data_IF_037050478324
#
_entry.id   IF_037050478324
#
_cell.length_a   1.000
_cell.length_b   1.000
_cell.length_c   1.000
_cell.angle_alpha   90.00
_cell.angle_beta   90.00
_cell.angle_gamma   90.00
#
_symmetry.space_group_name_H-M   'P 1'
#
loop_
_entity.id
_entity.type
_entity.pdbx_description
1 polymer ?
#
# COMPACT_ATOMS: atom_id res chain seq x y z
N UNK A 1 -12.27 -30.94 -21.96
CA UNK A 1 -12.39 -29.78 -20.86
C UNK A 1 -12.42 -28.25 -21.89
N UNK A 2 -13.62 -27.73 -22.46
CA UNK A 2 -13.80 -26.55 -22.90
C UNK A 2 -13.68 -25.32 -21.85
N UNK A 3 -12.92 -24.51 -21.94
CA UNK A 3 -12.74 -23.12 -21.14
C UNK A 3 -13.62 -22.27 -22.21
N UNK A 4 -15.12 -22.33 -21.51
CA UNK A 4 -15.89 -21.06 -22.18
C UNK A 4 -15.53 -19.40 -22.57
N UNK A 5 -14.38 -19.11 -22.59
CA UNK A 5 -14.19 -17.90 -22.77
C UNK A 5 -12.70 -17.52 -22.66
N UNK A 6 -11.59 -17.99 -24.29
CA UNK A 6 -9.95 -17.87 -24.64
C UNK A 6 -9.82 -16.36 -24.24
N UNK A 7 -10.51 -15.22 -23.62
CA UNK A 7 -10.34 -14.06 -23.44
C UNK A 7 -9.03 -14.04 -22.88
N UNK A 8 -8.27 -13.56 -23.77
CA UNK A 8 -6.43 -13.68 -23.54
C UNK A 8 -6.48 -11.86 -22.85
N UNK A 9 -6.04 -12.41 -21.54
CA UNK A 9 -6.54 -10.54 -21.08
C UNK A 9 -5.29 -10.13 -21.24
N UNK A 10 -4.73 -9.61 -22.21
CA UNK A 10 -3.27 -8.81 -22.41
C UNK A 10 -3.34 -7.64 -21.31
N UNK A 11 -2.55 -8.18 -20.02
CA UNK A 11 -2.30 -7.30 -18.98
C UNK A 11 -2.50 -5.95 -19.67
N UNK A 12 -2.53 -4.70 -19.75
CA UNK A 12 -2.00 -3.46 -19.94
C UNK A 12 -0.67 -3.24 -19.61
N UNK A 13 -0.23 -2.66 -19.99
CA UNK A 13 1.49 -2.61 -19.12
C UNK A 13 1.49 -1.59 -18.01
N UNK A 14 0.31 -0.67 -17.94
CA UNK A 14 -0.04 0.05 -16.51
C UNK A 14 -0.29 -0.87 -15.73
N UNK A 15 -0.89 -2.03 -15.94
CA UNK A 15 -1.47 -3.11 -14.29
C UNK A 15 -0.11 -3.58 -13.98
N UNK A 16 0.40 -4.08 -15.00
CA UNK A 16 2.02 -5.21 -15.01
C UNK A 16 2.54 -4.18 -13.42
N UNK A 17 2.70 -2.89 -14.29
CA UNK A 17 3.39 -1.63 -13.74
C UNK A 17 2.96 -1.41 -12.00
N UNK A 18 1.72 -1.13 -12.27
CA UNK A 18 0.78 -0.90 -10.72
C UNK A 18 0.94 -2.39 -9.88
N UNK A 19 1.16 -3.59 -10.21
CA UNK A 19 1.65 -4.99 -9.37
C UNK A 19 2.60 -5.01 -9.42
N UNK A 20 3.77 -4.96 -9.79
CA UNK A 20 4.93 -4.65 -9.14
C UNK A 20 5.35 -3.22 -8.58
N UNK A 21 4.82 -2.69 -8.55
CA UNK A 21 4.53 -0.96 -7.35
C UNK A 21 4.09 -1.79 -6.36
N UNK A 22 2.56 -2.08 -6.24
CA UNK A 22 2.06 -2.50 -4.98
C UNK A 22 3.12 -3.75 -4.86
N UNK A 23 3.53 -4.58 -5.39
CA UNK A 23 4.28 -6.21 -4.40
C UNK A 23 5.29 -4.88 -3.78
N UNK A 24 6.56 -4.35 -4.52
CA UNK A 24 7.50 -3.72 -4.08
C UNK A 24 7.29 -3.08 -2.46
N UNK A 25 5.81 -2.18 -2.70
CA UNK A 25 5.58 -1.41 -1.62
C UNK A 25 4.92 -2.47 -0.44
N UNK A 26 4.43 -3.49 -0.63
CA UNK A 26 4.06 -4.39 0.22
C UNK A 26 5.50 -5.06 0.53
N UNK A 27 6.46 -5.31 0.09
CA UNK A 27 7.51 -6.59 0.54
C UNK A 27 8.05 -5.52 1.78
N UNK A 28 8.76 -4.40 1.29
CA UNK A 28 8.87 -3.09 2.09
C UNK A 28 8.10 -3.08 3.15
N UNK A 29 6.83 -2.85 3.56
CA UNK A 29 6.34 -2.53 5.05
C UNK A 29 6.45 -3.88 5.13
N UNK A 30 6.23 -5.29 4.87
CA UNK A 30 6.34 -6.38 5.94
C UNK A 30 7.60 -6.70 5.93
N UNK A 31 8.75 -6.27 5.63
CA UNK A 31 9.98 -6.40 5.95
C UNK A 31 10.33 -5.33 7.15
N UNK A 32 10.20 -4.00 7.11
CA UNK A 32 9.99 -3.33 8.01
C UNK A 32 9.20 -3.84 9.30
N UNK A 33 8.04 -4.38 9.37
CA UNK A 33 7.81 -5.25 10.49
C UNK A 33 8.56 -6.54 11.14
N UNK A 34 9.35 -7.32 10.39
CA UNK A 34 10.17 -8.54 10.24
C UNK A 34 8.76 -9.56 10.06
N UNK A 35 7.88 -9.35 9.01
CA UNK A 35 6.97 -10.03 8.56
C UNK A 35 7.32 -10.69 7.08
N UNK A 36 7.07 -12.15 6.97
CA UNK A 36 7.68 -12.89 5.88
C UNK A 36 6.23 -12.21 4.86
N UNK A 37 6.63 -11.99 3.67
CA UNK A 37 5.92 -11.07 2.89
C UNK A 37 5.10 -12.40 2.31
N UNK A 38 5.65 -13.17 2.22
CA UNK A 38 4.36 -14.15 1.82
C UNK A 38 3.41 -14.54 2.18
N UNK A 39 2.46 -14.36 3.45
CA UNK A 39 1.78 -14.73 3.79
C UNK A 39 0.73 -13.73 4.82
N UNK A 40 0.85 -12.38 4.63
CA UNK A 40 0.00 -11.36 5.30
C UNK A 40 -0.55 -10.53 4.38
N UNK A 41 -1.84 -9.82 4.71
CA UNK A 41 -2.26 -8.54 3.78
C UNK A 41 -2.26 -7.69 4.89
N UNK A 42 -1.24 -6.35 3.96
CA UNK A 42 -0.96 -5.22 4.53
C UNK A 42 -1.91 -4.24 5.06
N UNK A 43 -2.39 -3.66 6.28
CA UNK A 43 -2.89 -2.90 6.69
C UNK A 43 -2.99 -1.54 6.12
N UNK A 44 -4.34 -0.98 6.17
CA UNK A 44 -4.12 0.25 5.44
C UNK A 44 -3.51 1.45 6.06
N UNK A 45 -3.06 1.08 7.78
CA UNK A 45 -2.67 1.65 8.00
C UNK A 45 -0.86 1.83 7.91
N UNK A 46 -0.25 0.96 7.44
CA UNK A 46 0.87 0.57 7.16
C UNK A 46 1.10 0.78 5.64
N UNK A 47 0.24 1.00 4.70
CA UNK A 47 -0.01 1.59 3.52
C UNK A 47 0.50 2.76 3.28
N UNK A 48 -0.62 3.48 4.41
CA UNK A 48 -0.52 5.24 4.95
C UNK A 48 1.03 5.15 5.06
N UNK A 49 1.38 4.58 6.06
CA UNK A 49 2.91 5.18 6.76
C UNK A 49 3.89 4.67 5.74
N UNK A 50 3.68 3.99 4.56
CA UNK A 50 4.85 3.66 3.68
C UNK A 50 4.57 4.84 2.73
N UNK A 51 3.23 5.39 2.37
CA UNK A 51 3.28 6.59 1.41
C UNK A 51 3.93 8.40 2.41
N UNK A 52 3.46 8.11 3.75
CA UNK A 52 3.51 9.35 4.35
C UNK A 52 5.37 9.50 4.33
N UNK A 53 6.21 8.01 4.30
CA UNK A 53 7.70 8.09 4.02
C UNK A 53 8.32 8.13 3.08
N UNK A 54 7.44 7.49 2.10
CA UNK A 54 8.39 6.94 0.40
C UNK A 54 7.24 7.58 -0.63
N UNK A 55 6.12 8.08 -0.48
CA UNK A 55 5.58 8.60 -1.72
C UNK A 55 5.48 9.59 -1.96
N UNK A 56 4.85 10.37 -2.85
CA UNK A 56 5.34 12.25 -3.87
C UNK A 56 4.08 12.70 -2.54
N UNK A 57 3.87 13.62 -2.86
CA UNK A 57 2.87 14.75 -2.15
C UNK A 57 1.63 14.96 -2.63
N UNK A 58 1.42 14.02 -3.67
CA UNK A 58 0.23 14.09 -4.37
C UNK A 58 -0.48 12.73 -3.82
N UNK A 59 0.17 11.85 -3.61
CA UNK A 59 -0.21 10.63 -2.79
C UNK A 59 -0.31 10.85 -1.21
N UNK A 60 0.62 11.64 -0.75
CA UNK A 60 -0.05 12.16 0.63
C UNK A 60 -0.88 12.86 0.94
N UNK A 61 -1.35 13.48 -0.06
CA UNK A 61 -2.46 14.58 0.05
C UNK A 61 -3.83 13.36 -0.16
N UNK A 62 -3.73 12.90 -0.98
CA UNK A 62 -4.57 11.64 -1.13
C UNK A 62 -4.92 10.74 -0.06
N UNK A 63 -4.01 9.98 0.42
CA UNK A 63 -3.83 9.38 1.70
C UNK A 63 -5.10 9.99 2.82
N UNK A 64 -4.24 11.57 3.10
CA UNK A 64 -4.46 12.23 4.06
C UNK A 64 -6.38 12.46 4.07
N UNK A 65 -6.79 12.61 2.96
CA UNK A 65 -7.92 12.71 2.49
C UNK A 65 -8.69 11.57 2.65
N UNK A 66 -8.33 10.03 2.21
CA UNK A 66 -9.55 9.03 2.41
C UNK A 66 -9.46 8.91 3.45
N UNK A 67 -8.17 9.43 4.57
CA UNK A 67 -8.15 8.97 5.86
C UNK A 67 -9.05 9.33 6.67
N UNK A 68 -9.56 10.94 6.49
CA UNK A 68 -10.59 11.37 6.94
C UNK A 68 -10.88 11.99 8.58
N UNK A 69 -9.94 11.99 9.34
CA UNK A 69 -9.47 12.02 10.40
C UNK A 69 -8.62 12.39 10.90
N UNK A 70 -8.83 12.75 12.34
CA UNK A 70 -7.00 13.10 12.84
C UNK A 70 -6.43 12.28 12.75
N UNK A 71 -5.07 12.82 12.08
CA UNK A 71 -3.90 12.06 12.23
C UNK A 71 -2.77 12.43 13.58
N UNK A 72 -1.93 11.64 13.92
CA UNK A 72 -0.75 12.27 14.94
C UNK A 72 0.78 11.98 14.27
N UNK A 73 1.65 12.96 14.03
CA UNK A 73 2.93 12.36 13.97
C UNK A 73 3.60 12.71 14.96
N UNK A 74 4.44 11.40 15.16
CA UNK A 74 5.26 11.24 16.18
C UNK A 74 6.39 10.34 15.61
N UNK A 75 7.69 10.95 15.84
CA UNK A 75 8.97 10.27 15.41
C UNK A 75 8.84 9.59 13.96
N UNK A 76 8.46 10.40 12.92
CA UNK A 76 8.35 9.76 11.45
C UNK A 76 7.21 9.15 11.30
N UNK A 77 6.53 9.16 12.36
CA UNK A 77 5.40 7.55 11.87
C UNK A 77 3.67 8.68 12.05
N UNK A 78 3.33 7.81 11.22
CA UNK A 78 1.42 8.69 11.61
C UNK A 78 0.69 7.37 11.98
N UNK A 79 -0.15 7.91 13.16
CA UNK A 79 -0.90 6.95 14.09
C UNK A 79 -2.19 8.08 13.82
N UNK A 80 -3.06 7.35 14.38
CA UNK A 80 -5.05 7.72 14.69
C UNK A 80 -5.12 7.43 15.45
N UNK A 81 -4.06 7.20 16.87
CA UNK A 81 -4.34 6.99 18.27
C UNK A 81 -3.34 7.97 19.00
N UNK A 82 -4.10 8.91 19.66
CA UNK A 82 -3.21 10.13 20.83
C UNK A 82 -2.02 8.81 21.26
N UNK A 83 -0.74 9.11 20.96
CA UNK A 83 0.62 8.66 21.49
C UNK A 83 0.55 9.65 23.14
N UNK A 84 0.00 8.89 24.47
CA UNK A 84 -0.21 9.48 25.62
C UNK A 84 1.27 9.27 26.58
#
# INVERSE_FOLDING_TARGET
MYMAHPQIFTFKIFIKESMEAYKKMRDEILWAQDINPENKPVHFMDYANYIFRNGTMLEKREVTNILNRQLYIHNETVTSVPLI
#
